data_IF_745356425619
#
_entry.id   IF_745356425619
#
_cell.length_a   1.000
_cell.length_b   1.000
_cell.length_c   1.000
_cell.angle_alpha   90.00
_cell.angle_beta   90.00
_cell.angle_gamma   90.00
#
_symmetry.space_group_name_H-M   'P 1'
#
loop_
_entity.id
_entity.type
_entity.pdbx_description
1 polymer ?
#
# COMPACT_ATOMS: atom_id res chain seq x y z
N UNK A 1 2.97 46.94 -11.42
CA UNK A 1 3.72 45.93 -11.24
C UNK A 1 2.41 44.64 -11.08
N UNK A 2 2.85 43.42 -11.87
CA UNK A 2 1.66 42.52 -11.02
C UNK A 2 2.20 41.93 -9.90
N UNK A 3 1.68 41.81 -8.76
CA UNK A 3 2.11 41.28 -7.47
C UNK A 3 1.63 39.89 -7.82
N UNK A 4 2.75 38.95 -8.26
CA UNK A 4 2.39 37.65 -8.38
C UNK A 4 1.96 37.14 -6.67
N UNK A 5 0.89 36.96 -6.03
CA UNK A 5 1.03 36.39 -4.88
C UNK A 5 1.09 34.75 -5.35
N UNK A 6 2.46 34.59 -4.67
CA UNK A 6 3.18 33.09 -4.44
C UNK A 6 2.84 32.51 -3.03
N UNK A 7 1.75 32.91 -2.24
CA UNK A 7 1.41 32.50 -1.24
C UNK A 7 0.13 31.06 -1.73
N UNK A 8 0.53 29.97 -1.19
CA UNK A 8 -0.41 28.93 -1.14
C UNK A 8 -1.86 29.08 -1.01
N UNK A 9 -2.82 28.63 -1.25
CA UNK A 9 -4.54 28.79 -0.56
C UNK A 9 -4.75 28.27 0.65
N UNK A 10 -3.54 27.15 0.64
CA UNK A 10 -3.64 26.71 2.21
C UNK A 10 -2.17 26.34 2.55
N UNK A 11 -2.25 27.38 4.08
CA UNK A 11 -0.90 27.30 4.93
C UNK A 11 -0.69 26.22 6.03
N UNK A 12 -1.67 25.03 5.87
CA UNK A 12 -1.38 24.16 6.98
C UNK A 12 -0.98 23.21 6.33
N UNK A 13 -0.14 22.39 7.26
CA UNK A 13 1.19 21.68 6.97
C UNK A 13 0.14 20.11 7.07
N UNK A 14 0.24 19.04 6.35
CA UNK A 14 -0.52 17.93 6.46
C UNK A 14 -0.04 17.05 7.61
N UNK A 15 -0.48 16.29 9.12
CA UNK A 15 -0.51 15.91 9.94
C UNK A 15 -0.06 14.00 9.39
N UNK A 16 0.72 14.13 10.04
CA UNK A 16 1.19 12.03 9.73
C UNK A 16 0.23 11.28 10.69
N UNK A 17 -0.07 11.68 11.70
CA UNK A 17 -1.53 10.81 12.49
C UNK A 17 -2.95 10.97 11.79
N UNK A 18 -2.83 11.74 11.05
CA UNK A 18 -3.96 11.99 10.12
C UNK A 18 -4.36 10.86 8.94
N UNK A 19 -4.18 9.68 8.76
CA UNK A 19 -4.30 8.87 7.87
C UNK A 19 -5.41 7.84 8.51
N UNK A 20 -5.93 7.17 7.53
CA UNK A 20 -6.71 5.95 7.57
C UNK A 20 -6.70 5.19 6.14
N UNK A 21 -6.50 3.66 6.38
CA UNK A 21 -6.18 2.56 5.18
C UNK A 21 -7.12 1.63 5.57
N UNK A 22 -7.87 1.62 4.05
CA UNK A 22 -8.67 0.33 3.90
C UNK A 22 -8.24 -0.54 3.24
N UNK A 23 -8.60 -1.87 2.90
CA UNK A 23 -8.39 -2.43 1.94
C UNK A 23 -9.77 -3.30 1.57
N UNK A 24 -10.36 -3.49 0.54
CA UNK A 24 -11.47 -4.24 0.66
C UNK A 24 -11.82 -5.48 1.09
N UNK A 25 -10.68 -6.24 0.74
CA UNK A 25 -10.56 -7.69 0.89
C UNK A 25 -10.24 -8.09 2.69
N UNK A 26 -9.67 -7.13 3.48
CA UNK A 26 -9.09 -7.63 4.77
C UNK A 26 -9.60 -6.52 5.51
N UNK A 27 -11.09 -6.88 6.32
CA UNK A 27 -11.56 -6.33 7.10
C UNK A 27 -10.74 -6.66 8.60
N UNK A 28 -10.19 -7.66 9.03
CA UNK A 28 -9.11 -7.65 9.96
C UNK A 28 -8.54 -6.81 10.44
N UNK A 29 -7.53 -6.98 9.32
CA UNK A 29 -6.26 -6.37 8.44
C UNK A 29 -6.11 -4.62 8.85
N UNK A 30 -7.33 -4.22 8.32
CA UNK A 30 -7.78 -2.83 8.13
C UNK A 30 -7.90 -1.85 9.89
N UNK A 31 -8.58 -2.87 10.81
CA UNK A 31 -8.68 -2.34 12.11
C UNK A 31 -7.16 -2.70 13.01
N UNK A 32 -6.38 -2.96 12.70
CA UNK A 32 -5.29 -2.87 13.04
C UNK A 32 -4.20 -2.59 12.67
N UNK A 33 -3.86 -1.54 11.68
CA UNK A 33 -2.83 -1.05 10.78
C UNK A 33 -2.60 0.32 11.65
N UNK A 34 -1.18 0.51 11.86
CA UNK A 34 -0.20 0.99 12.48
C UNK A 34 0.21 2.20 11.67
N UNK A 35 0.92 1.89 10.30
CA UNK A 35 1.23 2.56 9.65
C UNK A 35 1.46 2.06 8.22
N UNK A 36 1.34 3.40 7.82
CA UNK A 36 0.97 3.72 5.99
C UNK A 36 2.54 4.21 5.40
N UNK A 37 3.05 3.67 4.33
CA UNK A 37 3.56 4.90 3.69
C UNK A 37 3.16 4.92 2.54
N UNK A 38 3.26 6.29 1.66
CA UNK A 38 2.40 6.41 0.47
C UNK A 38 3.48 5.75 -0.69
N UNK A 39 3.76 5.10 -1.38
CA UNK A 39 4.71 4.47 -2.61
C UNK A 39 5.03 6.13 -3.15
N UNK A 40 6.52 5.97 -3.41
CA UNK A 40 7.59 6.28 -4.63
C UNK A 40 6.87 6.51 -5.52
N UNK A 41 7.14 7.36 -6.83
CA UNK A 41 7.12 7.55 -7.95
C UNK A 41 8.05 7.89 -8.79
N UNK A 42 8.73 6.88 -9.39
CA UNK A 42 10.30 7.54 -10.11
C UNK A 42 9.75 7.28 -12.10
N UNK A 43 10.30 8.21 -12.39
CA UNK A 43 9.78 8.46 -13.63
C UNK A 43 11.53 7.87 -14.68
N UNK A 44 11.23 7.23 -15.40
CA UNK A 44 12.47 6.76 -16.44
C UNK A 44 13.29 8.15 -17.28
N UNK A 45 14.44 7.66 -16.98
CA UNK A 45 15.12 8.62 -17.57
C UNK A 45 15.96 8.18 -19.24
N UNK A 46 16.13 9.13 -20.26
CA UNK A 46 17.01 8.64 -20.94
C UNK A 46 18.04 9.37 -21.97
N UNK A 47 19.40 8.99 -21.42
CA UNK A 47 20.68 9.28 -21.38
C UNK A 47 21.24 9.93 -22.86
N UNK A 48 21.45 11.11 -23.54
CA UNK A 48 21.93 11.30 -24.77
C UNK A 48 23.12 11.77 -24.86
N UNK A 49 24.04 11.14 -25.52
CA UNK A 49 25.13 11.09 -25.60
C UNK A 49 25.67 12.32 -26.37
N UNK A 50 26.89 13.53 -25.80
CA UNK A 50 27.13 14.71 -26.37
C UNK A 50 28.67 14.12 -27.34
N UNK A 51 28.91 15.01 -27.68
CA UNK A 51 30.18 15.31 -28.44
C UNK A 51 31.21 15.37 -27.26
N UNK A 52 30.84 16.10 -26.32
CA UNK A 52 31.47 16.40 -24.50
C UNK A 52 31.13 15.11 -23.68
N UNK A 53 32.56 15.41 -22.95
CA UNK A 53 32.26 14.24 -21.11
C UNK A 53 31.19 14.07 -20.97
N UNK A 54 29.67 15.64 -20.77
CA UNK A 54 29.04 15.17 -20.37
C UNK A 54 27.40 14.33 -21.11
N UNK A 55 26.85 13.73 -20.22
CA UNK A 55 25.60 13.54 -20.39
C UNK A 55 24.31 13.92 -20.25
N UNK A 56 23.31 14.29 -21.42
CA UNK A 56 22.25 15.56 -21.09
C UNK A 56 20.70 14.15 -20.85
N UNK A 57 19.91 14.04 -19.73
CA UNK A 57 19.29 13.50 -19.20
C UNK A 57 17.54 14.29 -19.54
N UNK A 58 16.99 13.50 -20.18
CA UNK A 58 15.84 13.69 -20.83
C UNK A 58 15.29 12.78 -19.87
N UNK A 59 14.28 13.08 -19.69
CA UNK A 59 12.77 12.45 -19.38
C UNK A 59 12.12 11.19 -19.98
N UNK A 60 11.94 10.34 -19.77
CA UNK A 60 11.48 8.61 -20.45
C UNK A 60 10.00 8.83 -20.44
N UNK A 61 9.01 8.06 -21.02
CA UNK A 61 8.38 7.75 -20.79
C UNK A 61 7.55 6.86 -19.39
N UNK A 62 8.48 6.04 -19.25
CA UNK A 62 8.11 5.23 -18.21
C UNK A 62 7.85 5.44 -16.53
N UNK A 63 6.39 5.43 -15.99
CA UNK A 63 6.45 5.42 -14.94
C UNK A 63 6.68 4.32 -14.34
N UNK A 64 7.24 4.22 -13.34
CA UNK A 64 7.82 3.02 -11.81
C UNK A 64 7.05 3.35 -10.52
N UNK A 65 6.47 3.04 -9.76
CA UNK A 65 5.85 2.84 -8.40
C UNK A 65 6.54 1.96 -8.00
N UNK A 66 7.12 2.50 -6.40
CA UNK A 66 7.47 1.54 -5.24
C UNK A 66 6.37 0.87 -4.64
N UNK A 67 7.30 -0.15 -4.02
CA UNK A 67 5.56 -1.01 -3.37
C UNK A 67 5.40 -0.40 -1.58
N UNK A 68 4.11 -0.12 -2.14
CA UNK A 68 3.10 -0.34 -0.76
C UNK A 68 3.58 -1.27 0.66
N UNK A 69 4.21 -0.07 1.48
CA UNK A 69 4.45 -0.80 2.60
C UNK A 69 3.25 -0.74 4.02
N UNK A 70 2.63 -1.88 4.49
CA UNK A 70 2.22 -1.49 5.61
C UNK A 70 2.29 -2.14 6.62
N UNK A 71 1.87 -1.60 8.12
CA UNK A 71 2.44 -2.23 9.59
C UNK A 71 1.69 -2.36 9.93
N UNK A 72 1.27 -3.25 10.60
CA UNK A 72 -0.19 -3.79 11.84
C UNK A 72 0.15 -4.72 12.76
N UNK A 73 -0.31 -4.17 13.89
CA UNK A 73 -0.29 -5.39 15.04
C UNK A 73 -1.26 -6.36 14.47
N UNK A 74 -0.30 -7.40 15.11
CA UNK A 74 -1.16 -9.23 14.97
C UNK A 74 -1.97 -9.44 15.98
N UNK A 75 -3.26 -9.88 15.50
CA UNK A 75 -4.33 -9.71 16.97
C UNK A 75 -3.82 -11.48 17.34
N UNK A 76 -4.44 -11.51 18.49
CA UNK A 76 -3.64 -12.81 19.61
C UNK A 76 -4.19 -14.25 18.58
N UNK A 77 -5.39 -14.04 18.41
CA UNK A 77 -5.96 -15.53 17.39
C UNK A 77 -5.24 -15.27 15.90
N UNK A 78 -4.47 -14.79 15.29
CA UNK A 78 -3.72 -14.43 14.22
C UNK A 78 -4.77 -13.94 13.14
N UNK A 79 -5.80 -13.71 13.01
CA UNK A 79 -6.74 -13.75 12.15
C UNK A 79 -6.57 -13.14 11.22
N UNK A 80 -6.00 -11.63 11.72
CA UNK A 80 -5.60 -10.77 10.37
C UNK A 80 -4.00 -11.27 9.70
N UNK A 81 -3.09 -11.80 10.00
CA UNK A 81 -2.24 -12.46 9.34
C UNK A 81 -2.43 -13.83 8.87
N UNK A 82 -3.88 -14.37 9.52
CA UNK A 82 -4.20 -15.86 8.82
C UNK A 82 -4.92 -15.55 6.86
N UNK A 83 -5.60 -13.58 7.27
CA UNK A 83 -6.12 -13.44 6.22
C UNK A 83 -5.22 -13.02 5.00
N UNK A 84 -4.63 -12.32 5.30
CA UNK A 84 -3.53 -12.40 4.45
C UNK A 84 -2.47 -13.08 3.59
N UNK A 85 -2.05 -14.23 4.67
CA UNK A 85 -1.36 -15.83 4.19
C UNK A 85 -2.23 -16.44 3.65
N UNK A 86 -3.70 -16.74 3.50
CA UNK A 86 -4.37 -17.16 2.62
C UNK A 86 -4.82 -16.46 1.28
N UNK A 87 -4.51 -15.06 1.35
CA UNK A 87 -4.61 -14.50 -0.18
C UNK A 87 -3.13 -14.25 -0.82
N UNK A 88 -2.26 -14.71 0.18
CA UNK A 88 -0.71 -15.06 -0.80
C UNK A 88 -0.84 -16.26 -1.31
N UNK A 89 -1.23 -17.25 -0.61
CA UNK A 89 -1.73 -18.77 -0.68
C UNK A 89 -2.20 -19.16 -2.12
N UNK A 90 -3.58 -18.35 -2.19
CA UNK A 90 -4.55 -17.94 -3.54
C UNK A 90 -4.19 -17.76 -4.88
N UNK A 91 -3.36 -16.56 -4.32
CA UNK A 91 -2.16 -16.31 -5.59
C UNK A 91 -1.03 -17.10 -6.12
N UNK A 92 -0.39 -17.75 -5.02
CA UNK A 92 1.23 -18.52 -5.72
C UNK A 92 0.48 -20.32 -6.05
N UNK A 93 -1.08 -20.29 -5.19
CA UNK A 93 -1.12 -21.88 -5.66
C UNK A 93 -0.20 -23.19 -4.95
N UNK A 94 0.24 -23.13 -3.34
CA UNK A 94 1.11 -24.11 -2.94
C UNK A 94 0.73 -25.24 -3.12
N UNK A 95 -0.35 -25.42 -2.89
CA UNK A 95 -0.40 -27.44 -2.63
C UNK A 95 -1.87 -27.71 -3.37
N UNK A 96 -2.74 -27.01 -3.57
CA UNK A 96 -3.61 -27.60 -4.29
C UNK A 96 -4.38 -26.26 -5.25
N UNK A 97 -4.77 -26.81 -6.29
CA UNK A 97 -6.01 -25.77 -7.05
C UNK A 97 -7.24 -25.56 -6.63
N UNK A 98 -8.16 -26.43 -5.53
CA UNK A 98 -9.09 -26.69 -5.12
C UNK A 98 -8.95 -24.95 -3.81
N UNK A 99 -8.28 -25.24 -3.25
CA UNK A 99 -8.03 -23.45 -2.38
C UNK A 99 -8.07 -22.71 -3.41
N UNK A 100 -7.00 -22.36 -4.03
CA UNK A 100 -7.45 -20.95 -4.72
C UNK A 100 -8.65 -21.24 -5.36
N UNK A 101 -9.90 -21.70 -5.72
CA UNK A 101 -10.82 -21.62 -6.44
C UNK A 101 -11.44 -21.12 -5.67
N UNK A 102 -11.71 -21.85 -4.34
CA UNK A 102 -12.35 -21.85 -3.19
C UNK A 102 -12.53 -20.12 -2.61
N UNK A 103 -11.12 -19.92 -2.56
CA UNK A 103 -10.81 -18.37 -2.10
C UNK A 103 -11.64 -17.33 -3.22
N UNK A 104 -10.87 -17.87 -4.56
CA UNK A 104 -11.72 -16.92 -5.16
C UNK A 104 -13.28 -16.33 -5.47
N UNK A 105 -13.94 -17.77 -5.57
CA UNK A 105 -15.29 -17.99 -5.42
C UNK A 105 -16.14 -17.24 -4.68
N UNK A 106 -15.22 -17.41 -2.98
CA UNK A 106 -15.72 -16.19 -1.73
C UNK A 106 -15.02 -14.88 -2.46
N UNK A 107 -14.25 -14.02 -2.59
CA UNK A 107 -13.88 -12.63 -3.09
C UNK A 107 -14.08 -12.45 -4.31
N UNK A 108 -14.52 -13.31 -5.17
CA UNK A 108 -15.02 -12.57 -6.83
C UNK A 108 -16.09 -11.44 -6.81
N UNK A 109 -15.41 -10.59 -7.32
CA UNK A 109 -16.52 -9.66 -7.29
C UNK A 109 -17.28 -9.75 -8.89
N UNK A 110 -18.72 -9.29 -8.82
CA UNK A 110 -19.83 -9.56 -9.93
C UNK A 110 -18.98 -9.32 -11.61
N UNK A 111 -18.28 -8.40 -11.01
CA UNK A 111 -17.29 -7.69 -12.38
C UNK A 111 -15.96 -7.95 -13.23
N UNK A 112 -16.08 -9.48 -13.21
CA UNK A 112 -14.91 -10.45 -14.43
C UNK A 112 -13.62 -9.94 -13.30
N UNK A 113 -13.23 -9.46 -11.99
CA UNK A 113 -12.69 -9.90 -11.21
C UNK A 113 -11.93 -11.40 -10.86
N UNK A 114 -10.69 -12.17 -11.39
CA UNK A 114 -10.77 -13.39 -10.96
C UNK A 114 -10.48 -13.58 -9.41
N UNK A 115 -10.65 -12.72 -7.91
CA UNK A 115 -10.77 -12.71 -6.87
C UNK A 115 -8.99 -12.12 -6.60
N UNK A 116 -8.17 -12.00 -7.29
CA UNK A 116 -6.53 -12.16 -7.29
C UNK A 116 -6.38 -10.31 -6.74
N UNK A 117 -6.92 -9.63 -7.19
CA UNK A 117 -6.41 -8.17 -6.83
C UNK A 117 -7.53 -7.55 -5.84
N UNK A 118 -7.80 -6.67 -5.31
CA UNK A 118 -8.23 -5.65 -4.84
C UNK A 118 -8.13 -4.18 -4.84
N UNK A 119 -9.17 -3.59 -4.54
CA UNK A 119 -8.63 -2.48 -4.01
C UNK A 119 -8.51 -1.92 -2.58
N UNK A 120 -7.67 -0.61 -2.86
CA UNK A 120 -7.21 -0.29 -1.44
C UNK A 120 -7.30 1.32 -1.38
N UNK A 121 -7.49 1.96 -0.07
CA UNK A 121 -8.44 3.55 0.45
C UNK A 121 -7.18 4.04 0.63
N UNK A 122 -6.27 5.11 0.78
CA UNK A 122 -5.95 5.80 1.75
C UNK A 122 -6.57 7.14 2.26
N UNK A 123 -7.26 7.24 3.28
CA UNK A 123 -7.94 8.73 4.24
C UNK A 123 -7.11 9.24 4.49
N UNK A 124 -7.02 10.26 3.87
CA UNK A 124 -6.08 11.61 4.32
C UNK A 124 -6.95 12.31 5.38
N UNK A 125 -6.94 12.78 6.53
CA UNK A 125 -7.33 13.72 7.45
C UNK A 125 -6.58 15.39 7.99
N UNK A 126 -7.33 15.89 7.91
CA UNK A 126 -6.81 17.48 7.83
C UNK A 126 -6.93 17.55 9.42
N UNK A 127 -6.59 18.79 10.53
CA UNK A 127 -5.82 18.93 11.53
C UNK A 127 -7.05 18.74 12.34
N UNK A 128 -8.25 18.85 12.05
CA UNK A 128 -9.79 18.41 13.04
C UNK A 128 -9.80 17.52 13.13
N UNK A 129 -9.18 16.22 12.05
CA UNK A 129 -9.72 14.77 11.82
C UNK A 129 -10.59 14.50 10.98
N UNK A 130 -10.74 15.46 10.07
CA UNK A 130 -12.29 14.96 8.84
C UNK A 130 -11.26 14.66 7.82
N UNK A 131 -11.88 13.91 6.67
CA UNK A 131 -11.53 13.25 5.29
C UNK A 131 -11.89 14.60 4.18
N UNK A 132 -9.78 14.99 4.26
CA UNK A 132 -9.54 15.65 3.30
C UNK A 132 -8.92 15.20 1.76
N UNK A 133 -8.23 14.37 1.80
CA UNK A 133 -7.92 13.81 0.44
C UNK A 133 -7.89 12.24 0.41
N UNK A 134 -8.28 11.92 -0.67
CA UNK A 134 -8.43 10.29 -0.70
C UNK A 134 -7.57 9.55 -2.00
N UNK A 135 -6.79 8.60 -1.55
CA UNK A 135 -6.05 8.18 -2.23
C UNK A 135 -6.67 6.48 -2.93
N UNK A 136 -6.95 6.75 -3.76
CA UNK A 136 -7.41 5.01 -4.35
C UNK A 136 -6.11 4.05 -4.59
N UNK A 137 -5.84 3.48 -4.56
CA UNK A 137 -4.92 2.26 -5.03
C UNK A 137 -5.78 1.22 -6.26
N UNK A 138 -5.47 0.82 -7.13
CA UNK A 138 -6.09 -0.20 -7.77
C UNK A 138 -5.25 -1.18 -8.13
N UNK A 139 -6.11 -2.47 -8.59
CA UNK A 139 -5.16 -3.70 -8.70
C UNK A 139 -4.45 -4.26 -7.53
N UNK A 140 -4.81 -3.71 -6.14
CA UNK A 140 -3.62 -4.14 -5.03
C UNK A 140 -3.40 -5.72 -4.71
N UNK A 141 -2.47 -6.37 -4.67
CA UNK A 141 -2.15 -7.67 -4.44
C UNK A 141 -0.85 -7.37 -3.23
N UNK A 142 -0.98 -8.57 -2.51
CA UNK A 142 -0.34 -8.43 -1.66
C UNK A 142 1.10 -9.45 -2.18
N UNK A 143 2.62 -9.23 -2.02
CA UNK A 143 3.81 -9.53 -2.54
C UNK A 143 4.16 -10.15 -1.06
N UNK A 144 4.84 -9.91 -0.47
CA UNK A 144 5.40 -10.16 0.44
C UNK A 144 4.94 -10.14 2.24
N UNK A 145 5.39 -11.03 3.36
CA UNK A 145 4.33 -10.87 4.39
C UNK A 145 5.97 -10.92 5.25
N UNK A 146 6.13 -10.27 6.62
CA UNK A 146 7.88 -9.99 7.81
C UNK A 146 7.66 -11.24 7.96
N UNK A 147 8.80 -11.72 8.80
CA UNK A 147 8.64 -12.44 9.95
C UNK A 147 8.42 -11.97 10.91
N UNK A 148 7.48 -13.01 11.91
CA UNK A 148 6.96 -12.61 13.14
C UNK A 148 8.08 -13.35 14.51
N UNK A 149 8.63 -12.57 14.74
CA UNK A 149 9.62 -12.83 16.13
C UNK A 149 8.54 -13.06 17.13
N UNK A 150 8.97 -14.27 17.94
CA UNK A 150 8.60 -15.05 19.30
C UNK A 150 9.97 -14.79 19.86
N UNK A 151 9.69 -14.38 21.38
CA UNK A 151 11.07 -14.63 21.98
C UNK A 151 10.25 -14.41 23.38
N UNK A 152 11.06 -15.62 24.14
CA UNK A 152 10.81 -15.39 25.89
C UNK A 152 11.63 -15.21 26.40
N UNK A 153 12.66 -14.71 25.76
CA UNK A 153 13.55 -13.41 26.66
C UNK A 153 13.42 -12.03 27.25
N UNK A 154 12.03 -11.44 26.82
CA UNK A 154 11.32 -10.06 27.47
C UNK A 154 10.99 -10.03 28.31
N UNK A 155 11.44 -8.89 28.92
CA UNK A 155 11.05 -9.10 30.71
C UNK A 155 9.74 -7.97 30.73
N UNK A 156 9.78 -7.52 29.64
CA UNK A 156 7.95 -6.74 29.33
C UNK A 156 7.25 -7.16 27.71
N UNK A 157 5.74 -6.76 28.00
CA UNK A 157 5.13 -7.58 27.16
C UNK A 157 5.34 -6.62 26.08
N UNK A 158 5.55 -7.07 24.95
CA UNK A 158 5.34 -6.02 23.51
C UNK A 158 4.36 -7.07 22.79
N UNK A 159 3.97 -6.33 21.78
CA UNK A 159 2.97 -6.82 20.92
C UNK A 159 3.71 -6.97 19.54
N UNK A 160 3.43 -8.20 18.82
CA UNK A 160 4.10 -8.54 17.40
C UNK A 160 3.76 -7.64 16.20
N UNK A 161 4.12 -7.21 15.63
CA UNK A 161 4.69 -6.33 14.28
C UNK A 161 4.54 -7.33 13.22
N UNK A 162 3.38 -6.92 12.04
CA UNK A 162 3.93 -7.33 11.00
C UNK A 162 3.63 -6.65 10.14
N UNK A 163 4.97 -6.32 9.01
CA UNK A 163 5.04 -6.04 7.81
C UNK A 163 4.74 -6.33 6.67
N UNK A 164 3.99 -5.89 5.62
CA UNK A 164 3.37 -6.29 4.69
C UNK A 164 3.44 -5.35 3.47
N UNK A 165 4.04 -6.21 2.31
CA UNK A 165 4.15 -5.63 1.03
C UNK A 165 3.94 -5.69 0.33
N UNK A 166 2.39 -4.61 -0.56
CA UNK A 166 1.59 -4.89 -1.52
C UNK A 166 1.94 -4.46 -2.86
N UNK A 167 1.99 -4.21 -3.99
CA UNK A 167 1.65 -4.14 -5.48
C UNK A 167 0.39 -3.76 -5.91
N UNK A 168 0.41 -2.84 -6.90
CA UNK A 168 -0.83 -1.85 -7.18
C UNK A 168 -0.10 -1.88 -8.50
N UNK A 169 -1.00 -1.76 -9.67
CA UNK A 169 -1.01 -1.48 -10.78
C UNK A 169 -0.99 0.04 -10.82
N UNK A 170 -1.57 1.35 -10.14
CA UNK A 170 -2.02 2.69 -10.43
C UNK A 170 -2.63 3.08 -9.05
N UNK A 171 -2.30 4.69 -8.32
CA UNK A 171 -2.91 5.17 -7.78
C UNK A 171 -3.52 6.55 -8.24
N UNK A 172 -4.61 6.64 -7.63
CA UNK A 172 -5.22 8.24 -7.59
C UNK A 172 -5.63 8.83 -6.38
N UNK A 173 -5.45 10.47 -6.99
CA UNK A 173 -5.09 11.55 -5.67
C UNK A 173 -6.80 11.92 -5.53
N UNK A 174 -7.89 11.82 -5.03
CA UNK A 174 -9.16 12.91 -5.34
C UNK A 174 -9.05 13.34 -3.95
#
# INVERSE_FOLDING_TARGET
>A
MATFNTQPTNTNFLSQIGAKFMIKKLPNVNYFIQNVALPSVDVGTVEIATPFSNRIKYPGDLVTYGDLVITFRVDEDMNNYKELYSWIQSITRIEDFDEATAWRQQNSNPGGDDGVFSDGTLTLLNSAMNPNKEITFKELYPASLSDLPFTTQVNDIDYVECTATFRFRTFEIN
#
